data_IF_095522678947
#
_entry.id   IF_095522678947
#
_cell.length_a   1.000
_cell.length_b   1.000
_cell.length_c   1.000
_cell.angle_alpha   90.00
_cell.angle_beta   90.00
_cell.angle_gamma   90.00
#
_symmetry.space_group_name_H-M   'P 1'
#
loop_
_entity.id
_entity.type
_entity.pdbx_description
1 polymer ?
#
# COMPACT_ATOMS: atom_id res chain seq x y z
N UNK A 1 -5.68 -7.10 -30.65
CA UNK A 1 -5.20 -6.42 -29.22
C UNK A 1 -4.98 -5.06 -29.82
N UNK A 2 -5.85 -3.99 -28.63
CA UNK A 2 -5.51 -2.37 -28.55
C UNK A 2 -4.45 -2.60 -28.02
N UNK A 3 -3.45 -2.06 -27.51
CA UNK A 3 -2.32 -0.97 -26.92
C UNK A 3 -2.39 0.18 -26.69
N UNK A 4 -3.47 0.86 -27.32
CA UNK A 4 -3.59 2.39 -27.06
C UNK A 4 -3.97 2.26 -25.87
N UNK A 5 -4.53 1.32 -25.06
CA UNK A 5 -5.10 1.94 -23.65
C UNK A 5 -4.25 2.29 -22.60
N UNK A 6 -4.24 3.20 -21.52
CA UNK A 6 -3.52 2.98 -20.77
C UNK A 6 -3.75 1.97 -19.14
N UNK A 7 -3.17 1.77 -18.58
CA UNK A 7 -3.05 0.76 -17.32
C UNK A 7 -4.48 1.23 -16.64
N UNK A 8 -4.80 2.37 -16.62
CA UNK A 8 -6.23 2.99 -15.86
C UNK A 8 -7.25 2.59 -16.70
N UNK A 9 -7.41 2.97 -17.75
CA UNK A 9 -8.45 2.11 -19.03
C UNK A 9 -8.23 1.05 -18.90
N UNK A 10 -7.55 0.67 -18.94
CA UNK A 10 -7.84 -1.11 -19.10
C UNK A 10 -8.68 -1.85 -17.46
N UNK A 11 -8.06 -1.20 -16.14
CA UNK A 11 -8.62 -1.35 -15.40
C UNK A 11 -10.08 -0.85 -15.17
N UNK A 12 -10.44 0.34 -15.70
CA UNK A 12 -11.86 0.80 -15.54
C UNK A 12 -12.61 0.13 -16.12
N UNK A 13 -12.48 -0.67 -17.67
CA UNK A 13 -13.02 -1.59 -18.61
C UNK A 13 -13.14 -2.54 -18.07
N UNK A 14 -12.65 -3.38 -17.19
CA UNK A 14 -12.53 -4.89 -16.53
C UNK A 14 -12.92 -4.74 -14.78
N UNK A 15 -13.85 -3.41 -14.63
CA UNK A 15 -13.70 -2.75 -12.99
C UNK A 15 -15.27 -3.79 -12.35
N UNK A 16 -16.05 -3.94 -13.32
CA UNK A 16 -17.16 -4.64 -12.63
C UNK A 16 -16.48 -6.03 -12.16
N UNK A 17 -15.67 -6.33 -13.82
CA UNK A 17 -16.11 -8.22 -13.64
C UNK A 17 -14.69 -8.52 -12.75
N UNK A 18 -13.38 -7.48 -12.41
CA UNK A 18 -12.79 -7.78 -11.41
C UNK A 18 -13.42 -7.82 -10.46
N UNK A 19 -14.51 -6.16 -9.90
CA UNK A 19 -15.13 -6.43 -8.54
C UNK A 19 -16.15 -7.16 -8.34
N UNK A 20 -16.68 -8.04 -8.91
CA UNK A 20 -17.91 -8.90 -8.93
C UNK A 20 -17.16 -10.57 -8.95
N UNK A 21 -15.84 -10.88 -8.68
CA UNK A 21 -14.82 -11.75 -8.20
C UNK A 21 -15.47 -12.21 -7.03
N UNK A 22 -15.57 -12.75 -6.38
CA UNK A 22 -16.21 -13.63 -5.15
C UNK A 22 -14.79 -13.79 -4.61
N UNK A 23 -14.82 -12.89 -2.85
CA UNK A 23 -13.71 -12.91 -2.41
C UNK A 23 -13.17 -14.32 -1.71
N UNK A 24 -14.29 -15.62 -1.78
CA UNK A 24 -13.88 -16.48 -1.47
C UNK A 24 -13.24 -17.55 -2.39
N UNK A 25 -12.96 -16.56 -3.68
CA UNK A 25 -12.83 -17.64 -4.95
C UNK A 25 -11.14 -17.11 -5.11
N UNK A 26 -11.02 -15.71 -4.62
CA UNK A 26 -9.90 -15.17 -4.88
C UNK A 26 -8.54 -16.22 -5.08
N UNK A 27 -7.61 -16.48 -5.85
CA UNK A 27 -6.23 -16.83 -5.56
C UNK A 27 -5.41 -16.16 -4.90
N UNK A 28 -4.98 -17.38 -4.11
CA UNK A 28 -3.50 -16.74 -3.15
C UNK A 28 -2.94 -16.29 -4.37
N UNK A 29 -1.94 -15.21 -4.65
CA UNK A 29 -0.30 -14.72 -5.11
C UNK A 29 0.44 -15.40 -4.46
N UNK A 30 1.31 -16.69 -4.85
CA UNK A 30 2.34 -17.10 -4.66
C UNK A 30 3.62 -16.49 -5.29
N UNK A 31 3.27 -15.35 -6.37
CA UNK A 31 4.40 -14.95 -6.75
C UNK A 31 4.49 -13.42 -6.66
N UNK A 32 5.88 -12.73 -6.18
CA UNK A 32 5.89 -11.12 -5.77
C UNK A 32 5.27 -10.93 -7.21
N UNK A 33 4.78 -9.14 -6.65
CA UNK A 33 4.48 -8.55 -8.13
C UNK A 33 4.69 -8.09 -8.78
N UNK A 34 6.26 -7.67 -9.30
CA UNK A 34 6.78 -7.98 -10.22
C UNK A 34 7.30 -8.98 -11.14
N UNK A 35 7.57 -9.97 -10.46
CA UNK A 35 7.57 -11.01 -11.30
C UNK A 35 5.87 -11.26 -12.11
N UNK A 36 4.93 -11.24 -11.28
CA UNK A 36 3.42 -11.35 -11.46
C UNK A 36 3.17 -10.66 -13.08
N UNK A 37 3.52 -9.03 -12.50
CA UNK A 37 3.46 -8.14 -13.78
C UNK A 37 4.25 -8.08 -14.79
N UNK A 38 5.63 -8.84 -14.97
CA UNK A 38 6.26 -9.40 -16.03
C UNK A 38 5.69 -10.87 -16.53
N UNK A 39 5.35 -11.44 -15.85
CA UNK A 39 4.78 -12.52 -16.16
C UNK A 39 2.95 -12.26 -16.93
N UNK A 40 2.33 -11.66 -16.78
CA UNK A 40 1.29 -11.21 -17.36
C UNK A 40 2.09 -10.41 -18.88
N UNK A 41 3.04 -9.93 -18.63
CA UNK A 41 3.45 -9.33 -20.09
C UNK A 41 3.76 -10.10 -20.92
N UNK A 42 4.47 -11.41 -20.19
CA UNK A 42 5.27 -12.35 -21.43
C UNK A 42 3.76 -12.74 -21.88
N UNK A 43 3.02 -13.15 -21.43
CA UNK A 43 1.82 -13.97 -21.35
C UNK A 43 1.41 -13.11 -23.02
N UNK A 44 0.67 -12.09 -22.51
CA UNK A 44 -0.09 -11.27 -24.37
C UNK A 44 1.09 -11.20 -24.94
N UNK A 45 2.73 -11.26 -24.78
CA UNK A 45 3.23 -11.00 -25.76
C UNK A 45 3.70 -12.47 -26.20
N UNK A 46 3.66 -13.65 -26.23
CA UNK A 46 3.64 -14.91 -26.70
C UNK A 46 1.95 -14.87 -27.12
N UNK A 47 0.60 -14.71 -26.66
CA UNK A 47 -0.47 -14.72 -27.77
C UNK A 47 -0.53 -13.96 -28.34
N UNK A 48 0.07 -12.40 -28.93
CA UNK A 48 0.73 -11.60 -30.38
C UNK A 48 1.45 -12.93 -31.43
N UNK A 49 2.42 -13.23 -30.71
CA UNK A 49 3.34 -14.62 -31.67
C UNK A 49 2.82 -15.70 -32.19
N UNK A 50 1.51 -16.24 -31.53
CA UNK A 50 1.29 -17.60 -31.59
C UNK A 50 -0.31 -17.06 -31.43
N UNK A 51 -0.83 -16.45 -31.79
CA UNK A 51 -2.49 -16.07 -32.03
C UNK A 51 -3.33 -17.30 -32.28
N UNK A 52 -3.05 -16.92 -34.07
CA UNK A 52 -3.71 -18.01 -34.56
C UNK A 52 -3.86 -19.57 -34.66
N UNK A 53 -2.46 -19.88 -33.88
CA UNK A 53 -2.02 -21.45 -33.65
C UNK A 53 -2.85 -21.60 -32.38
N UNK A 54 -2.31 -20.73 -31.36
CA UNK A 54 -3.82 -20.65 -29.93
C UNK A 54 -5.26 -21.22 -29.90
N UNK A 55 -5.45 -19.91 -30.85
CA UNK A 55 -7.16 -20.44 -31.27
C UNK A 55 -7.39 -21.26 -31.94
N UNK A 56 -6.42 -21.96 -33.22
CA UNK A 56 -6.94 -22.80 -33.90
C UNK A 56 -6.83 -24.39 -33.02
N UNK A 57 -5.96 -24.11 -31.86
CA UNK A 57 -6.02 -25.35 -30.90
C UNK A 57 -7.48 -25.62 -29.67
N UNK A 58 -8.06 -24.68 -29.71
CA UNK A 58 -9.38 -24.95 -29.47
C UNK A 58 -9.23 -23.61 -28.15
N UNK A 59 -8.25 -23.01 -27.80
CA UNK A 59 -8.50 -21.67 -26.47
C UNK A 59 -9.54 -21.19 -27.25
N UNK A 60 -10.42 -20.88 -25.93
CA UNK A 60 -11.70 -19.79 -26.10
C UNK A 60 -11.42 -18.28 -26.16
N UNK A 61 -11.68 -17.61 -27.18
CA UNK A 61 -10.86 -16.82 -28.12
C UNK A 61 -10.73 -15.22 -26.99
N UNK A 62 -11.97 -15.19 -25.65
CA UNK A 62 -12.21 -14.68 -24.57
C UNK A 62 -10.48 -14.29 -24.12
N UNK A 63 -9.71 -15.40 -23.91
CA UNK A 63 -8.42 -15.05 -23.15
C UNK A 63 -7.68 -14.99 -23.72
N UNK A 64 -7.37 -15.27 -25.09
CA UNK A 64 -6.65 -14.38 -26.22
C UNK A 64 -6.72 -13.39 -26.42
N UNK A 65 -7.75 -12.44 -26.49
CA UNK A 65 -8.33 -11.33 -26.64
C UNK A 65 -8.45 -10.40 -25.79
N UNK A 66 -8.33 -10.58 -24.52
CA UNK A 66 -8.68 -9.81 -23.56
C UNK A 66 -7.25 -10.09 -22.44
N UNK A 67 -6.10 -10.95 -22.70
CA UNK A 67 -5.14 -11.02 -21.77
C UNK A 67 -4.02 -9.95 -22.27
N UNK A 68 -4.15 -9.13 -22.59
CA UNK A 68 -3.51 -7.28 -22.67
C UNK A 68 -4.10 -6.71 -21.56
N UNK A 69 -5.70 -6.28 -21.91
CA UNK A 69 -6.67 -5.93 -20.97
C UNK A 69 -6.34 -6.13 -19.79
N UNK A 70 -6.21 -7.51 -19.59
CA UNK A 70 -6.36 -8.48 -17.78
C UNK A 70 -4.83 -8.04 -17.37
N UNK A 71 -3.67 -7.94 -18.02
CA UNK A 71 -2.52 -8.35 -17.79
C UNK A 71 -1.86 -6.23 -17.16
N UNK A 72 -2.33 -5.69 -17.94
CA UNK A 72 -2.30 -4.14 -17.51
C UNK A 72 -3.58 -3.53 -16.33
N UNK A 73 -4.39 -4.03 -15.93
CA UNK A 73 -5.37 -4.07 -14.99
C UNK A 73 -4.88 -4.07 -14.24
N UNK A 74 -4.08 -5.73 -14.02
CA UNK A 74 -3.33 -5.92 -12.64
C UNK A 74 -2.48 -5.19 -12.37
N UNK A 75 -1.82 -4.64 -13.44
CA UNK A 75 -0.37 -3.44 -12.96
C UNK A 75 -0.63 -2.51 -12.85
N UNK A 76 -2.03 -1.86 -12.94
CA UNK A 76 -2.75 -0.44 -12.61
C UNK A 76 -2.60 -0.94 -10.72
N UNK A 77 -3.70 -1.92 -10.69
CA UNK A 77 -4.07 -2.08 -9.23
C UNK A 77 -2.47 -2.21 -8.05
N UNK A 78 -1.85 -2.75 -8.84
CA UNK A 78 -0.38 -3.08 -7.69
C UNK A 78 0.19 -1.59 -7.43
N UNK A 79 -0.27 -0.59 -8.73
CA UNK A 79 0.43 0.99 -8.42
C UNK A 79 -0.69 1.76 -6.99
N UNK A 80 -1.60 1.24 -7.46
CA UNK A 80 -2.65 1.68 -6.23
C UNK A 80 -2.60 1.46 -4.75
N UNK A 81 -2.19 -0.05 -4.94
CA UNK A 81 -1.33 -0.41 -3.44
C UNK A 81 -0.42 0.26 -3.09
N UNK A 82 0.50 0.07 -3.99
CA UNK A 82 2.07 0.46 -3.65
C UNK A 82 2.03 2.01 -3.21
N UNK A 83 0.85 2.54 -3.87
CA UNK A 83 0.80 4.26 -2.90
C UNK A 83 0.04 4.36 -2.10
N UNK A 84 -0.98 3.22 -1.75
CA UNK A 84 -1.41 3.45 -0.24
C UNK A 84 -0.59 3.44 0.26
N UNK A 85 0.43 2.26 0.45
CA UNK A 85 1.15 1.43 1.57
C UNK A 85 1.97 2.54 1.64
N UNK A 86 2.49 3.61 0.38
CA UNK A 86 4.18 4.29 0.53
C UNK A 86 3.57 5.75 1.49
N UNK A 87 2.20 6.34 1.02
CA UNK A 87 1.14 7.02 1.71
C UNK A 87 1.15 7.09 2.78
N UNK A 88 0.51 5.76 3.85
CA UNK A 88 0.41 5.28 4.95
C UNK A 88 1.84 5.38 5.79
N UNK A 89 2.46 4.97 5.56
CA UNK A 89 4.01 4.99 6.49
C UNK A 89 4.42 7.07 5.92
N UNK A 90 3.94 7.13 4.91
CA UNK A 90 4.61 8.94 5.01
C UNK A 90 4.08 9.71 6.05
N UNK A 91 2.54 9.68 5.78
CA UNK A 91 1.67 10.10 7.28
C UNK A 91 1.94 9.86 8.42
N UNK A 92 2.06 8.58 8.93
CA UNK A 92 3.03 7.94 10.37
C UNK A 92 4.16 8.52 10.81
N UNK A 93 5.26 8.65 9.60
CA UNK A 93 6.33 9.18 9.41
C UNK A 93 6.42 10.46 10.16
N UNK A 94 5.56 11.42 9.05
CA UNK A 94 5.55 12.87 9.64
C UNK A 94 4.87 13.17 10.72
N UNK A 95 3.60 12.39 10.95
CA UNK A 95 3.09 12.32 12.84
C UNK A 95 3.80 12.20 13.81
N UNK A 96 4.58 11.09 13.53
CA UNK A 96 6.10 10.93 14.50
C UNK A 96 6.69 12.23 14.62
N UNK A 97 7.00 13.12 13.55
CA UNK A 97 8.05 14.30 13.53
C UNK A 97 7.55 15.37 14.47
N UNK A 98 6.25 15.83 13.78
CA UNK A 98 5.06 16.86 14.28
C UNK A 98 4.78 16.45 15.77
N UNK A 99 4.35 15.54 16.00
CA UNK A 99 3.93 15.13 17.44
C UNK A 99 5.10 15.48 18.34
N UNK A 100 6.27 15.36 18.02
CA UNK A 100 7.52 15.94 19.09
C UNK A 100 7.19 17.12 19.63
N UNK A 101 7.22 18.44 18.49
CA UNK A 101 6.67 19.58 18.39
C UNK A 101 5.79 20.15 18.92
N UNK A 102 4.20 19.36 18.55
CA UNK A 102 2.84 19.59 19.28
C UNK A 102 3.49 19.52 21.07
N UNK A 103 4.11 18.53 21.32
CA UNK A 103 4.35 18.39 23.32
C UNK A 103 5.04 19.44 23.54
N UNK A 104 6.34 20.21 22.82
CA UNK A 104 6.83 21.28 23.11
C UNK A 104 5.90 22.26 23.23
N UNK A 105 5.10 23.04 22.40
CA UNK A 105 4.26 23.91 22.55
C UNK A 105 3.25 23.82 23.25
N UNK A 106 2.91 22.50 23.62
CA UNK A 106 1.51 22.13 25.05
C UNK A 106 2.45 22.26 26.17
N UNK A 107 3.90 21.98 26.47
CA UNK A 107 4.95 22.41 27.51
C UNK A 107 4.95 23.88 27.52
N UNK A 108 5.31 24.50 26.16
CA UNK A 108 5.71 25.92 26.86
C UNK A 108 4.59 26.87 27.28
N UNK A 109 3.18 26.75 26.17
CA UNK A 109 2.11 27.07 26.69
C UNK A 109 1.44 26.92 27.90
N UNK A 110 1.60 25.68 28.49
CA UNK A 110 1.41 25.65 30.20
C UNK A 110 2.16 26.09 31.08
N UNK A 111 3.28 26.44 30.26
CA UNK A 111 4.37 27.21 31.57
C UNK A 111 4.17 28.68 31.51
N UNK A 112 3.76 29.31 30.26
CA UNK A 112 3.75 30.74 30.11
C UNK A 112 2.53 30.70 31.00
N UNK A 113 0.97 29.87 30.32
CA UNK A 113 -0.30 30.22 30.98
C UNK A 113 -0.15 30.16 32.20
N UNK A 114 0.20 29.27 32.84
CA UNK A 114 0.61 29.14 34.68
C UNK A 114 1.12 30.21 35.24
N UNK A 115 2.14 31.20 34.36
CA UNK A 115 2.86 32.31 35.18
C UNK A 115 1.54 33.26 34.97
N UNK A 116 1.21 33.81 33.42
CA UNK A 116 0.05 35.20 33.51
C UNK A 116 -0.97 34.73 34.59
N UNK A 117 -1.63 33.45 34.77
CA UNK A 117 -2.49 33.45 35.28
C UNK A 117 -2.16 32.70 37.01
N UNK A 118 -1.27 33.31 37.47
CA UNK A 118 -0.92 32.76 38.78
C UNK A 118 -1.56 33.44 39.79
N UNK A 119 -2.34 34.04 39.94
CA UNK A 119 -3.68 34.60 41.07
C UNK A 119 -4.64 34.57 40.17
N UNK A 120 -5.35 33.35 39.34
CA UNK A 120 -6.26 33.18 38.81
C UNK A 120 -6.41 31.63 38.92
N UNK A 121 -6.72 31.28 40.36
CA UNK A 121 -7.43 30.09 40.52
C UNK A 121 -8.38 29.20 40.06
N UNK A 122 -9.28 29.54 39.44
CA UNK A 122 -9.97 29.25 37.79
C UNK A 122 -8.95 28.91 36.90
N UNK A 123 -8.13 29.54 36.01
CA UNK A 123 -7.60 29.55 35.36
C UNK A 123 -6.86 28.47 35.61
N UNK A 124 -5.71 28.42 36.66
CA UNK A 124 -4.83 27.57 37.13
C UNK A 124 -5.23 26.24 37.07
N UNK A 125 -6.86 25.87 37.58
CA UNK A 125 -7.10 24.73 38.03
C UNK A 125 -7.71 23.99 36.47
N UNK A 126 -8.21 24.58 35.17
CA UNK A 126 -8.30 24.55 34.58
C UNK A 126 -6.99 24.20 33.67
N UNK A 127 -5.67 25.01 33.35
CA UNK A 127 -4.51 24.57 33.29
C UNK A 127 -4.04 23.38 33.61
N UNK A 128 -4.70 22.78 35.11
CA UNK A 128 -3.97 21.85 35.50
C UNK A 128 -5.04 20.50 35.20
N UNK A 129 -6.30 20.41 34.22
CA UNK A 129 -6.88 19.53 34.07
C UNK A 129 -6.41 19.22 32.80
N UNK A 130 -5.77 20.06 31.75
CA UNK A 130 -5.51 19.70 30.35
C UNK A 130 -3.92 19.42 30.62
N UNK A 131 -3.17 19.19 32.12
CA UNK A 131 -1.81 18.70 31.60
C UNK A 131 -2.24 17.61 32.06
N UNK A 132 -2.98 17.10 32.29
CA UNK A 132 -3.70 15.66 33.24
C UNK A 132 -3.80 14.25 31.91
N UNK A 133 -4.09 14.89 30.61
CA UNK A 133 -4.43 14.30 29.66
C UNK A 133 -2.64 13.66 28.91
N UNK A 134 -2.73 12.23 28.80
CA UNK A 134 -1.64 11.39 28.80
C UNK A 134 -2.36 10.63 27.32
N UNK A 135 -1.02 10.58 26.30
CA UNK A 135 -1.56 10.05 24.94
C UNK A 135 -1.18 10.93 23.93
N UNK A 136 -0.80 10.50 22.61
CA UNK A 136 -0.86 11.75 21.57
C UNK A 136 -2.47 12.20 21.44
N UNK A 137 -3.94 11.94 21.19
CA UNK A 137 -4.68 12.74 21.35
C UNK A 137 -5.55 13.36 22.12
N UNK A 138 -4.87 12.99 23.77
CA UNK A 138 -5.23 14.30 24.39
C UNK A 138 -4.05 14.91 23.95
N UNK A 139 -2.89 15.10 24.04
CA UNK A 139 -1.96 15.76 23.79
C UNK A 139 -2.32 17.15 22.08
N UNK A 140 -3.09 16.42 21.41
CA UNK A 140 -3.68 17.06 20.46
C UNK A 140 -4.94 17.86 20.74
N UNK A 141 -5.74 17.81 22.05
CA UNK A 141 -7.10 18.38 22.15
C UNK A 141 -6.75 19.22 22.91
N UNK A 142 -5.36 19.25 23.78
CA UNK A 142 -4.72 20.25 24.76
C UNK A 142 -4.52 21.60 24.26
N UNK A 143 -3.77 20.80 22.64
CA UNK A 143 -3.45 22.06 21.73
C UNK A 143 -4.65 23.37 21.50
N UNK A 144 -5.79 22.68 21.04
CA UNK A 144 -7.21 23.45 20.53
C UNK A 144 -7.65 23.87 22.28
N UNK A 145 -7.26 23.32 23.23
CA UNK A 145 -8.03 23.77 24.51
C UNK A 145 -7.11 24.62 25.13
N UNK A 146 -5.79 24.64 24.81
CA UNK A 146 -4.51 25.85 24.99
C UNK A 146 -4.77 27.18 23.97
N UNK A 147 -4.85 26.97 22.85
CA UNK A 147 -5.25 28.04 21.35
C UNK A 147 -6.56 28.78 22.49
N UNK A 148 -7.38 28.13 22.33
CA UNK A 148 -8.95 28.51 22.84
C UNK A 148 -8.96 29.25 24.35
N UNK A 149 -8.18 28.99 25.27
CA UNK A 149 -7.86 29.61 26.39
C UNK A 149 -6.91 31.16 26.73
N UNK A 150 -5.94 31.00 25.38
CA UNK A 150 -5.54 32.14 24.79
C UNK A 150 -6.33 33.48 24.48
N UNK A 151 -7.01 33.19 23.63
CA UNK A 151 -7.84 33.77 22.35
C UNK A 151 -8.85 34.33 23.46
N UNK A 152 -9.38 33.72 24.46
CA UNK A 152 -10.39 33.76 25.59
C UNK A 152 -9.84 34.98 26.46
N UNK A 153 -8.50 35.11 26.58
CA UNK A 153 -7.75 36.26 27.35
C UNK A 153 -6.66 36.75 26.68
N UNK A 154 -6.49 37.21 25.46
CA UNK A 154 -5.91 37.85 24.89
C UNK A 154 -5.55 39.17 25.35
N UNK A 155 -6.02 40.35 26.22
CA UNK A 155 -5.71 41.27 26.50
C UNK A 155 -4.41 40.68 27.93
N UNK A 156 -5.11 39.83 28.34
CA UNK A 156 -4.21 39.56 30.09
C UNK A 156 -2.90 38.75 29.25
N UNK A 157 -2.67 38.38 28.08
CA UNK A 157 -1.47 37.65 27.73
C UNK A 157 -1.08 38.60 27.22
N UNK A 158 -1.16 39.60 25.92
CA UNK A 158 -0.72 40.44 25.27
C UNK A 158 0.11 41.32 26.37
N UNK A 159 -0.65 41.96 27.95
CA UNK A 159 0.09 43.08 28.74
C UNK A 159 1.41 41.61 29.60
N UNK A 160 1.95 40.83 28.78
CA UNK A 160 2.75 39.90 29.26
C UNK A 160 3.79 39.95 28.01
N UNK A 161 5.01 39.52 28.34
CA UNK A 161 5.93 39.10 27.07
C UNK A 161 5.87 37.70 26.22
N UNK A 162 4.33 37.21 26.41
CA UNK A 162 4.12 35.80 25.66
C UNK A 162 4.12 36.21 24.11
N UNK A 163 4.92 35.92 23.14
CA UNK A 163 4.41 35.92 21.76
C UNK A 163 3.70 35.29 21.60
N UNK A 164 3.10 35.58 20.54
CA UNK A 164 1.19 35.33 20.16
C UNK A 164 1.72 34.58 19.17
N UNK A 165 2.81 34.15 18.79
CA UNK A 165 3.47 33.03 17.49
C UNK A 165 2.80 31.46 17.88
N UNK A 166 3.03 31.38 19.45
CA UNK A 166 2.63 30.23 20.23
C UNK A 166 1.62 29.95 20.34
N UNK A 167 0.94 30.95 20.66
CA UNK A 167 -1.01 30.31 20.14
C UNK A 167 -1.30 29.87 19.02
N UNK A 168 -0.67 30.95 17.89
CA UNK A 168 -1.18 30.62 16.34
C UNK A 168 -0.43 29.25 16.16
N UNK A 169 0.39 28.33 16.89
CA UNK A 169 1.17 27.27 16.26
C UNK A 169 0.56 26.29 17.21
N UNK A 170 -0.07 26.43 18.12
CA UNK A 170 -1.05 25.67 19.06
C UNK A 170 -2.32 25.34 18.10
N UNK A 171 -2.77 26.37 17.50
CA UNK A 171 -3.80 25.83 16.37
C UNK A 171 -3.16 25.05 15.16
N UNK A 172 -2.01 25.52 14.78
CA UNK A 172 -1.71 24.74 13.53
C UNK A 172 -1.65 23.39 13.73
N UNK A 173 -0.80 23.32 14.73
CA UNK A 173 -0.14 21.61 15.18
C UNK A 173 -1.46 20.95 15.62
N UNK A 174 -2.09 21.36 16.56
CA UNK A 174 -3.87 21.11 16.23
C UNK A 174 -4.74 20.23 15.28
N UNK A 175 -4.79 21.33 14.33
CA UNK A 175 -4.94 21.22 12.80
C UNK A 175 -4.62 19.88 11.97
N UNK A 176 -2.91 20.27 12.04
CA UNK A 176 -2.39 19.23 11.44
C UNK A 176 -2.31 17.80 12.05
N UNK A 177 -1.75 17.75 13.17
CA UNK A 177 -2.06 16.91 14.19
C UNK A 177 -3.24 15.88 14.13
N UNK A 178 -4.60 16.40 14.12
CA UNK A 178 -5.95 16.09 13.72
C UNK A 178 -6.32 15.24 12.36
N UNK A 179 -5.45 15.89 11.66
CA UNK A 179 -6.00 15.57 9.97
C UNK A 179 -4.95 13.86 9.93
N UNK A 180 -3.80 14.34 10.77
CA UNK A 180 -2.61 12.88 10.26
C UNK A 180 -2.92 11.57 11.27
N UNK A 181 -3.42 12.01 12.53
CA UNK A 181 -4.43 11.16 13.31
C UNK A 181 -5.64 10.08 12.56
N UNK A 182 -6.66 10.89 11.45
CA UNK A 182 -7.57 10.59 11.31
C UNK A 182 -7.08 9.90 9.81
N UNK A 183 -5.88 10.23 8.86
CA UNK A 183 -5.25 9.38 8.22
C UNK A 183 -4.95 8.13 8.75
N UNK A 184 -3.89 7.92 9.26
CA UNK A 184 -3.60 7.13 9.98
C UNK A 184 -4.17 6.40 10.50
N UNK A 185 -5.42 6.45 10.98
CA UNK A 185 -6.81 5.52 11.47
C UNK A 185 -7.21 5.00 9.97
N UNK A 186 -7.19 5.56 9.08
CA UNK A 186 -7.76 5.43 7.61
C UNK A 186 -7.35 4.64 6.76
N UNK A 187 -5.83 4.78 6.45
CA UNK A 187 -5.22 4.30 6.02
C UNK A 187 -4.84 2.77 5.96
N UNK A 188 -4.49 2.12 7.05
CA UNK A 188 -5.17 0.72 7.20
C UNK A 188 -5.84 -0.29 6.13
N UNK A 189 -7.01 0.88 6.03
CA UNK A 189 -8.78 -0.32 5.66
C UNK A 189 -8.14 0.37 4.00
N UNK A 190 -7.48 1.48 3.34
CA UNK A 190 -7.75 1.64 2.35
C UNK A 190 -6.72 1.00 1.47
N UNK A 191 -5.67 0.05 1.82
CA UNK A 191 -4.30 -0.62 1.90
C UNK A 191 -5.13 -1.72 1.55
N UNK A 192 -5.93 -2.33 2.77
CA UNK A 192 -6.85 -3.38 2.77
C UNK A 192 -7.91 -3.74 1.57
N UNK A 193 -8.71 -2.69 1.61
CA UNK A 193 -9.61 -2.71 0.26
C UNK A 193 -8.60 -2.34 -0.99
N UNK A 194 -7.57 -2.06 -0.95
CA UNK A 194 -6.74 -1.62 -2.53
C UNK A 194 -5.74 -3.13 -2.54
N UNK A 195 -5.61 -4.07 -1.73
CA UNK A 195 -5.25 -5.45 -1.72
C UNK A 195 -6.20 -6.66 -2.17
N UNK A 196 -6.94 -6.00 -1.54
CA UNK A 196 -8.62 -7.68 -2.01
C UNK A 196 -8.51 -7.23 -3.40
N UNK A 197 -8.91 -5.97 -4.10
CA UNK A 197 -9.16 -5.35 -5.31
C UNK A 197 -8.12 -6.00 -6.35
N UNK A 198 -6.67 -5.83 -6.06
CA UNK A 198 -5.43 -6.11 -6.83
C UNK A 198 -5.79 -7.56 -7.09
N UNK A 199 -6.05 -8.41 -5.52
CA UNK A 199 -6.13 -9.90 -5.12
C UNK A 199 -7.36 -10.78 -6.58
N UNK A 200 -8.02 -9.72 -6.57
CA UNK A 200 -9.50 -10.30 -7.70
C UNK A 200 -9.05 -10.00 -8.85
N UNK A 201 -7.99 -8.88 -9.57
CA UNK A 201 -7.15 -8.77 -10.65
C UNK A 201 -6.26 -9.73 -11.08
N UNK A 202 -5.42 -9.98 -9.89
CA UNK A 202 -4.75 -11.60 -10.11
C UNK A 202 -5.47 -12.77 -10.50
N UNK A 203 -6.86 -12.83 -10.09
CA UNK A 203 -7.74 -14.04 -10.20
C UNK A 203 -7.80 -14.10 -11.61
N UNK A 204 -7.96 -12.72 -11.58
CA UNK A 204 -8.97 -12.78 -13.38
C UNK A 204 -7.40 -13.15 -14.86
N UNK A 205 -6.72 -11.84 -14.33
CA UNK A 205 -5.35 -12.32 -15.32
C UNK A 205 -4.54 -13.82 -15.04
N UNK A 206 -4.94 -14.42 -13.46
CA UNK A 206 -4.01 -15.97 -13.78
C UNK A 206 -4.70 -16.91 -14.20
N UNK A 207 -6.11 -16.65 -14.37
CA UNK A 207 -7.45 -17.57 -15.02
C UNK A 207 -6.90 -17.87 -16.70
N UNK A 208 -6.82 -16.48 -17.54
CA UNK A 208 -6.57 -16.55 -18.81
C UNK A 208 -5.06 -17.27 -18.90
N UNK A 209 -3.75 -16.45 -18.04
CA UNK A 209 -2.57 -16.93 -18.33
C UNK A 209 -2.27 -18.65 -17.93
N UNK A 210 -3.50 -19.23 -17.70
CA UNK A 210 -3.05 -20.76 -17.10
C UNK A 210 -3.79 -21.47 -18.44
N UNK A 211 -4.92 -20.90 -18.64
CA UNK A 211 -5.59 -21.55 -20.14
C UNK A 211 -4.39 -21.05 -21.08
N UNK A 212 -3.69 -20.00 -21.50
CA UNK A 212 -3.19 -19.70 -22.56
C UNK A 212 -1.62 -20.63 -22.13
N UNK A 213 -1.03 -20.91 -21.42
CA UNK A 213 -0.11 -21.53 -20.88
C UNK A 213 -0.16 -23.24 -21.05
N UNK A 214 -1.30 -23.75 -20.77
CA UNK A 214 -1.35 -24.69 -21.24
C UNK A 214 -2.37 -25.33 -22.31
N UNK A 215 -2.91 -24.84 -22.95
CA UNK A 215 -3.17 -24.53 -24.16
C UNK A 215 -1.85 -24.78 -25.42
N UNK A 216 -0.57 -23.48 -24.70
CA UNK A 216 0.19 -23.48 -25.56
C UNK A 216 1.48 -24.83 -25.64
N UNK A 217 1.38 -25.39 -24.40
CA UNK A 217 1.75 -26.42 -23.86
C UNK A 217 2.05 -27.46 -24.68
N UNK A 218 0.43 -27.89 -25.03
CA UNK A 218 -0.20 -28.63 -25.69
C UNK A 218 -0.14 -28.53 -27.26
N UNK A 219 -0.38 -27.16 -27.94
CA UNK A 219 -0.15 -26.91 -29.10
C UNK A 219 1.66 -26.89 -29.75
N UNK A 220 2.52 -26.83 -29.12
CA UNK A 220 4.10 -27.24 -29.11
C UNK A 220 4.26 -27.73 -28.71
N UNK A 221 3.57 -29.40 -28.57
CA UNK A 221 4.27 -30.45 -27.61
C UNK A 221 5.54 -31.11 -28.70
N UNK A 222 5.43 -30.67 -29.87
CA UNK A 222 6.64 -31.20 -30.74
C UNK A 222 7.30 -30.44 -31.53
N UNK A 223 7.49 -28.77 -30.51
CA UNK A 223 8.76 -28.07 -30.56
C UNK A 223 8.87 -27.61 -29.29
N UNK A 224 10.21 -28.64 -28.65
CA UNK A 224 10.52 -28.34 -27.33
C UNK A 224 10.88 -26.70 -27.01
N UNK A 225 11.70 -26.09 -28.06
CA UNK A 225 12.35 -24.69 -28.04
C UNK A 225 10.58 -23.58 -27.66
N UNK A 226 9.93 -23.73 -28.43
CA UNK A 226 8.46 -22.52 -28.43
C UNK A 226 7.81 -23.64 -27.09
N UNK A 227 7.71 -24.90 -26.99
CA UNK A 227 7.09 -25.30 -25.39
C UNK A 227 7.45 -24.96 -24.51
N UNK A 228 9.23 -24.46 -23.93
CA UNK A 228 9.59 -24.11 -23.18
C UNK A 228 8.79 -22.43 -22.47
N UNK A 229 8.41 -22.03 -23.55
CA UNK A 229 7.92 -20.17 -23.33
C UNK A 229 7.00 -20.35 -22.35
N UNK A 230 5.96 -21.40 -23.09
CA UNK A 230 4.76 -21.42 -22.55
C UNK A 230 4.68 -22.30 -21.07
N UNK A 231 6.12 -22.01 -20.18
CA UNK A 231 6.39 -22.30 -18.35
C UNK A 231 6.23 -21.05 -17.77
N UNK A 232 5.93 -20.81 -16.60
CA UNK A 232 5.83 -20.07 -15.99
C UNK A 232 7.12 -19.92 -15.61
N UNK A 233 7.62 -18.95 -16.05
CA UNK A 233 9.93 -18.73 -16.17
C UNK A 233 9.88 -18.13 -14.76
N UNK A 234 9.00 -17.51 -13.56
CA UNK A 234 9.26 -17.38 -11.94
C UNK A 234 9.29 -18.89 -11.77
N UNK A 235 8.50 -20.02 -11.88
CA UNK A 235 7.74 -21.09 -10.82
C UNK A 235 9.52 -21.84 -11.99
N UNK A 236 9.71 -22.10 -12.87
CA UNK A 236 11.26 -23.00 -13.57
C UNK A 236 12.31 -22.11 -12.80
N UNK A 237 12.57 -21.06 -12.37
CA UNK A 237 13.79 -20.72 -11.83
C UNK A 237 13.92 -21.20 -10.11
N UNK A 238 12.75 -20.87 -9.33
CA UNK A 238 12.42 -21.41 -8.47
C UNK A 238 12.60 -23.06 -8.57
N UNK A 239 12.23 -23.90 -9.02
CA UNK A 239 12.86 -25.19 -9.07
C UNK A 239 13.99 -25.94 -9.30
N UNK A 240 14.65 -24.89 -10.24
CA UNK A 240 16.11 -25.27 -10.40
C UNK A 240 17.01 -24.80 -9.47
N UNK A 241 16.47 -23.68 -8.69
CA UNK A 241 17.68 -22.69 -7.80
C UNK A 241 17.42 -24.28 -6.16
N UNK A 242 15.94 -24.73 -6.17
CA UNK A 242 16.01 -26.09 -5.56
C UNK A 242 16.71 -26.96 -5.49
N UNK A 243 16.76 -27.26 -6.89
CA UNK A 243 17.46 -28.74 -7.20
C UNK A 243 18.94 -28.47 -7.40
N UNK A 244 19.36 -26.98 -7.62
CA UNK A 244 21.17 -26.74 -7.43
C UNK A 244 21.26 -26.71 -5.75
N UNK A 245 20.07 -26.93 -4.67
CA UNK A 245 20.48 -26.43 -3.29
C UNK A 245 20.66 -28.13 -2.53
N UNK A 246 19.65 -28.71 -3.40
CA UNK A 246 19.95 -30.02 -2.98
C UNK A 246 21.13 -31.04 -3.36
N UNK A 247 21.17 -30.84 -4.19
CA UNK A 247 22.87 -31.20 -4.86
C UNK A 247 23.84 -30.54 -4.25
N UNK A 248 23.92 -29.22 -3.83
CA UNK A 248 24.71 -28.83 -2.75
C UNK A 248 24.98 -29.66 -1.78
N UNK A 249 23.73 -29.85 -0.97
CA UNK A 249 23.82 -30.50 0.54
C UNK A 249 24.59 -32.09 0.73
N UNK A 250 23.76 -32.75 -0.90
CA UNK A 250 23.98 -33.95 -0.86
C UNK A 250 25.92 -34.12 -1.17
N UNK A 251 26.12 -32.99 -1.58
CA UNK A 251 27.49 -33.11 -1.51
C UNK A 251 28.12 -33.02 -0.19
N UNK A 252 27.55 -31.64 0.37
CA UNK A 252 28.68 -31.51 1.40
C UNK A 252 28.55 -33.03 2.83
N UNK A 253 27.09 -33.08 2.40
CA UNK A 253 26.76 -34.87 3.62
C UNK A 253 28.00 -36.10 3.16
N UNK A 254 28.54 -36.60 1.80
CA UNK A 254 29.34 -37.12 1.12
C UNK A 254 30.63 -36.81 2.21
N UNK A 255 31.09 -35.45 1.62
CA UNK A 255 32.52 -35.07 2.06
C UNK A 255 32.61 -35.25 4.01
N UNK A 256 31.36 -34.94 4.43
CA UNK A 256 31.45 -35.75 6.00
C UNK A 256 31.19 -36.32 5.97
N UNK A 257 30.36 -37.71 5.47
CA UNK A 257 30.62 -39.18 5.94
C UNK A 257 31.94 -39.84 5.36
N UNK A 258 33.32 -39.37 4.50
CA UNK A 258 34.38 -39.53 4.17
C UNK A 258 35.41 -39.26 5.16
N UNK A 259 35.33 -38.37 6.15
CA UNK A 259 36.07 -38.07 6.69
C UNK A 259 36.08 -38.92 8.54
#
# INVERSE_FOLDING_TARGET
MNKSKTPQQCFEELKNVILAIDDDTVVRRTMPYEEAMQEGVRAYTLVEKYYDKLLSSGIDSVYVDTIYERATAFAYCVGIVDTFVKTGKSHKEIFQIKKKEGYKIRKKLLKYLNFVFRFDDKILCALKNIKRGRGDLEMIKDLNSLHQLCENNLERILNTNVDKSHIDMALQYYTELSHLAALIDIDPQKTRDSKLICSKAWTYLWEAMKEIYTVGRHTFCEDPEILELFFIDYYQRMINSRWKESKKKESTLKETASN
#
